data_IF_018816969374
#
_entry.id   IF_018816969374
#
_cell.length_a   1.000
_cell.length_b   1.000
_cell.length_c   1.000
_cell.angle_alpha   90.00
_cell.angle_beta   90.00
_cell.angle_gamma   90.00
#
_symmetry.space_group_name_H-M   'P 1'
#
loop_
_entity.id
_entity.type
_entity.pdbx_description
1 polymer ?
#
# COMPACT_ATOMS: atom_id res chain seq x y z
N UNK A 1 3.31 6.62 -19.96
CA UNK A 1 2.73 7.03 -18.44
C UNK A 1 4.53 7.07 -17.95
N UNK A 2 4.89 7.74 -17.36
CA UNK A 2 6.00 8.20 -16.76
C UNK A 2 6.20 7.05 -15.34
N UNK A 3 7.39 6.34 -14.56
CA UNK A 3 7.35 5.46 -13.80
C UNK A 3 6.88 6.32 -12.68
N UNK A 4 7.58 7.31 -12.09
CA UNK A 4 6.55 8.21 -11.77
C UNK A 4 4.98 8.73 -11.67
N UNK A 5 4.58 8.58 -12.62
CA UNK A 5 2.92 8.88 -12.59
C UNK A 5 2.75 7.34 -12.26
N UNK A 6 2.88 6.17 -12.97
CA UNK A 6 3.08 5.02 -12.75
C UNK A 6 2.29 4.69 -10.39
N UNK A 7 3.53 5.07 -10.16
CA UNK A 7 3.67 4.79 -8.87
C UNK A 7 2.39 5.81 -7.69
N UNK A 8 2.49 7.06 -8.22
CA UNK A 8 1.68 8.07 -8.01
C UNK A 8 0.84 7.10 -7.60
N UNK A 9 -0.25 7.23 -9.14
CA UNK A 9 -1.79 6.58 -9.49
C UNK A 9 -1.50 5.36 -8.39
N UNK A 10 -0.53 4.34 -8.21
CA UNK A 10 -0.67 3.13 -7.59
C UNK A 10 -1.17 3.86 -5.67
N UNK A 11 -0.23 4.63 -5.89
CA UNK A 11 0.02 5.22 -4.06
C UNK A 11 -1.06 5.82 -3.82
N UNK A 12 -1.81 6.53 -4.81
CA UNK A 12 -3.63 6.98 -4.50
C UNK A 12 -4.87 5.85 -4.51
N UNK A 13 -4.25 4.86 -4.90
CA UNK A 13 -4.87 3.67 -5.07
C UNK A 13 -5.01 3.34 -3.96
N UNK A 14 -4.17 2.95 -3.06
CA UNK A 14 -3.94 2.30 -2.35
C UNK A 14 -4.20 3.15 -0.93
N UNK A 15 -3.93 4.42 -1.18
CA UNK A 15 -4.47 5.16 0.07
C UNK A 15 -6.28 5.14 -0.32
N UNK A 16 -6.76 5.04 -1.29
CA UNK A 16 -8.21 5.18 -1.42
C UNK A 16 -8.81 4.04 -0.54
N UNK A 17 -8.33 2.92 -0.39
CA UNK A 17 -8.45 1.65 0.14
C UNK A 17 -8.42 1.79 1.51
N UNK A 18 -7.15 1.99 1.89
CA UNK A 18 -6.93 2.24 3.18
C UNK A 18 -8.11 2.89 4.24
N UNK A 19 -8.19 4.39 3.55
CA UNK A 19 -8.85 5.15 4.13
C UNK A 19 -10.35 4.77 4.23
N UNK A 20 -10.57 4.38 3.28
CA UNK A 20 -11.88 3.23 3.35
C UNK A 20 -12.27 2.56 4.31
N UNK A 21 -11.30 1.80 4.50
CA UNK A 21 -10.99 0.60 5.24
C UNK A 21 -10.20 0.30 6.81
N UNK A 22 -9.71 1.83 6.99
CA UNK A 22 -9.33 1.90 8.68
C UNK A 22 -9.67 0.80 9.69
N UNK A 23 -10.18 0.14 9.79
CA UNK A 23 -10.95 -0.85 10.93
C UNK A 23 -10.20 -2.18 10.46
N UNK A 24 -9.61 -2.79 11.48
CA UNK A 24 -9.17 -4.15 11.22
C UNK A 24 -10.11 -4.97 11.02
N UNK A 25 -10.47 -5.99 10.49
CA UNK A 25 -11.38 -6.81 9.65
C UNK A 25 -11.12 -7.81 8.58
N UNK A 26 -11.44 -8.59 8.63
CA UNK A 26 -11.25 -9.35 7.08
C UNK A 26 -12.03 -9.15 6.06
N UNK A 27 -11.37 -9.01 5.02
CA UNK A 27 -12.17 -7.67 3.49
C UNK A 27 -11.24 -8.21 2.69
N UNK A 28 -11.94 -9.47 2.13
CA UNK A 28 -11.35 -10.02 0.69
C UNK A 28 -11.41 -9.35 -0.40
N UNK A 29 -12.25 -7.66 -0.33
CA UNK A 29 -12.74 -6.75 -1.60
C UNK A 29 -11.68 -5.63 -1.24
N UNK A 30 -10.89 -5.22 0.07
CA UNK A 30 -9.81 -4.51 0.26
C UNK A 30 -8.76 -4.89 -0.16
N UNK A 31 -8.44 -6.44 -0.08
CA UNK A 31 -6.99 -7.04 -0.17
C UNK A 31 -7.39 -7.46 -2.23
N UNK A 32 -8.14 -7.72 -2.98
CA UNK A 32 -7.99 -7.87 -4.10
C UNK A 32 -8.11 -6.47 -5.14
N UNK A 33 -8.29 -5.19 -3.87
CA UNK A 33 -7.99 -3.75 -4.83
C UNK A 33 -6.50 -3.22 -4.85
N UNK A 34 -6.13 -4.01 -3.28
CA UNK A 34 -4.88 -3.28 -3.30
C UNK A 34 -4.00 -4.06 -4.45
N UNK A 35 -4.18 -6.10 -4.56
CA UNK A 35 -3.39 -6.35 -5.62
C UNK A 35 -3.53 -5.96 -6.69
N UNK A 36 -4.75 -5.69 -7.19
CA UNK A 36 -5.26 -5.03 -8.38
C UNK A 36 -4.47 -3.52 -8.53
N UNK A 37 -4.48 -2.84 -7.93
CA UNK A 37 -3.04 -1.76 -7.56
C UNK A 37 -2.00 -2.35 -7.81
N UNK A 38 -1.52 -3.10 -7.53
CA UNK A 38 -0.34 -3.58 -7.44
C UNK A 38 0.19 -4.47 -8.38
N UNK A 39 -0.78 -4.87 -9.04
CA UNK A 39 -0.47 -5.24 -11.02
C UNK A 39 -0.28 -4.35 -11.71
N UNK A 40 -1.05 -3.17 -11.43
CA UNK A 40 -1.26 -2.28 -12.35
C UNK A 40 0.43 -1.37 -12.53
N UNK A 41 1.42 -1.53 -11.18
CA UNK A 41 2.39 -1.08 -11.89
C UNK A 41 3.89 -1.63 -12.70
N UNK A 42 3.29 -2.77 -12.94
CA UNK A 42 4.24 -3.49 -13.79
C UNK A 42 5.75 -3.71 -13.46
N UNK A 43 6.58 -3.99 -14.46
CA UNK A 43 8.05 -4.33 -14.31
C UNK A 43 8.17 -2.38 -14.24
N UNK A 44 8.19 -1.86 -13.09
CA UNK A 44 8.89 -0.62 -12.96
C UNK A 44 9.90 -0.39 -12.48
N UNK A 45 10.01 -0.24 -10.95
CA UNK A 45 11.04 -0.06 -10.02
C UNK A 45 11.27 -0.88 -8.99
N UNK A 46 12.08 -1.44 -8.77
CA UNK A 46 12.62 -2.76 -7.57
C UNK A 46 12.07 -2.39 -6.17
N UNK A 47 12.67 -0.89 -6.05
CA UNK A 47 12.66 -0.22 -4.56
C UNK A 47 11.30 -0.32 -4.13
N UNK A 48 10.19 0.47 -5.08
CA UNK A 48 8.31 0.39 -4.84
C UNK A 48 7.99 -1.03 -4.90
N UNK A 49 8.58 -1.92 -5.95
CA UNK A 49 7.87 -3.20 -5.60
C UNK A 49 8.25 -3.77 -4.22
N UNK A 50 9.33 -3.37 -3.72
CA UNK A 50 9.86 -4.24 -2.60
C UNK A 50 8.64 -3.45 -1.19
N UNK A 51 8.55 -2.42 -1.34
CA UNK A 51 7.83 -1.59 -0.56
C UNK A 51 6.29 -1.92 -0.99
N UNK A 52 5.79 -2.11 -1.64
CA UNK A 52 4.18 -2.66 -1.96
C UNK A 52 4.09 -4.30 -1.74
N UNK A 53 5.21 -5.06 -1.45
CA UNK A 53 5.15 -6.13 -1.08
C UNK A 53 5.29 -6.32 0.29
N UNK A 54 5.97 -5.00 0.68
CA UNK A 54 5.56 -5.11 2.35
C UNK A 54 4.53 -4.62 2.57
N UNK A 55 3.94 -4.07 2.30
CA UNK A 55 2.36 -3.39 2.54
C UNK A 55 1.30 -4.36 2.56
N UNK A 56 1.81 -5.47 1.03
CA UNK A 56 0.85 -6.55 0.89
C UNK A 56 0.84 -7.48 2.09
N UNK A 57 2.18 -7.44 2.57
CA UNK A 57 2.07 -9.02 3.95
C UNK A 57 1.45 -7.94 5.05
N UNK A 58 1.87 -6.91 5.11
CA UNK A 58 1.02 -6.31 6.60
C UNK A 58 -0.65 -6.14 6.23
N UNK A 59 -1.24 -5.73 4.93
CA UNK A 59 -2.69 -6.09 4.30
C UNK A 59 -3.21 -7.08 4.50
N UNK A 60 -2.27 -7.82 3.77
CA UNK A 60 -2.51 -9.90 4.43
C UNK A 60 -3.10 -9.77 6.08
N UNK A 61 -2.10 -9.59 6.64
CA UNK A 61 -2.44 -9.70 8.51
C UNK A 61 -3.94 -8.60 9.02
N UNK A 62 -4.06 -7.61 8.19
CA UNK A 62 -4.73 -6.40 8.55
C UNK A 62 -6.30 -7.12 8.39
N UNK A 63 -6.48 -7.20 6.69
CA UNK A 63 -7.82 -7.70 6.27
C UNK A 63 -8.10 -9.19 6.14
N UNK A 64 -7.06 -10.14 6.37
CA UNK A 64 -7.32 -11.71 6.40
C UNK A 64 -8.46 -12.13 6.94
N UNK A 65 -8.29 -13.39 6.96
CA UNK A 65 -9.56 -14.02 8.21
C UNK A 65 -9.08 -14.81 9.27
N UNK A 66 -7.95 -14.77 9.15
CA UNK A 66 -7.14 -14.90 10.41
C UNK A 66 -6.61 -13.91 11.36
N UNK A 67 -7.28 -12.48 11.17
CA UNK A 67 -6.73 -11.00 11.95
C UNK A 67 -6.76 -11.51 12.93
N UNK A 68 -5.43 -11.38 13.77
CA UNK A 68 -5.13 -11.59 14.89
C UNK A 68 -5.81 -10.51 16.03
N UNK A 69 -6.12 -9.07 15.66
CA UNK A 69 -6.08 -8.12 16.54
C UNK A 69 -7.60 -8.28 16.89
N UNK A 70 -7.28 -8.93 18.17
CA UNK A 70 -8.04 -8.90 19.27
C UNK A 70 -8.14 -7.82 20.51
N UNK A 71 -6.92 -7.61 20.83
CA UNK A 71 -6.39 -5.89 21.09
C UNK A 71 -6.43 -4.93 20.53
N UNK A 72 -7.19 -3.80 20.92
CA UNK A 72 -7.01 -2.26 20.39
C UNK A 72 -5.45 -2.22 20.55
N UNK A 73 -4.98 -1.20 19.24
CA UNK A 73 -3.62 0.00 19.49
C UNK A 73 -2.94 -1.09 18.58
N UNK A 74 -2.78 -2.31 18.32
CA UNK A 74 -1.93 -3.31 17.81
C UNK A 74 -2.55 -3.09 16.31
N UNK A 75 -3.95 -3.17 15.95
CA UNK A 75 -4.24 -3.07 14.71
C UNK A 75 -3.85 -1.17 13.92
N UNK A 76 -4.47 -0.77 14.77
CA UNK A 76 -4.04 0.87 14.75
C UNK A 76 -2.44 1.39 14.11
N UNK A 77 -1.37 0.70 15.38
CA UNK A 77 0.00 0.39 14.77
C UNK A 77 0.40 0.46 13.18
N UNK A 78 -0.42 -0.75 13.06
CA UNK A 78 -0.52 -1.97 11.73
C UNK A 78 -0.43 -0.69 10.86
N UNK A 79 -2.51 -0.45 10.72
CA UNK A 79 -2.52 0.65 9.72
C UNK A 79 -1.84 1.90 9.90
N UNK A 80 -1.09 2.30 10.49
CA UNK A 80 -0.20 3.61 10.76
C UNK A 80 0.73 3.21 10.10
N UNK A 81 1.22 2.20 10.22
CA UNK A 81 2.84 1.64 8.79
C UNK A 81 2.36 1.58 7.71
N UNK A 82 1.22 0.88 7.10
CA UNK A 82 0.81 0.99 6.12
C UNK A 82 0.29 2.13 5.12
N UNK A 83 -0.30 2.95 6.14
CA UNK A 83 -0.50 4.03 5.89
C UNK A 83 0.00 5.55 5.71
N UNK A 84 1.18 5.63 6.81
CA UNK A 84 1.99 6.38 6.83
C UNK A 84 2.95 6.10 6.51
N UNK A 85 4.01 5.58 7.14
CA UNK A 85 5.78 5.04 6.44
C UNK A 85 5.73 4.00 5.24
N UNK A 86 4.87 3.15 4.83
CA UNK A 86 5.12 2.17 3.48
C UNK A 86 4.78 3.44 2.37
N UNK A 87 3.29 4.13 2.20
CA UNK A 87 2.93 5.04 1.39
C UNK A 87 3.40 6.01 1.37
N UNK A 88 4.35 7.07 2.51
CA UNK A 88 5.08 8.22 1.98
C UNK A 88 6.53 7.26 1.43
N UNK A 89 6.73 6.68 1.69
CA UNK A 89 7.97 5.88 0.83
C UNK A 89 7.75 5.71 -0.32
N UNK A 90 6.69 5.11 -0.60
CA UNK A 90 6.26 4.92 -2.03
C UNK A 90 6.01 6.33 -2.86
N UNK A 91 5.24 7.27 -2.18
CA UNK A 91 5.42 8.21 -3.09
C UNK A 91 6.52 9.27 -2.59
N UNK A 92 7.44 8.96 -2.14
CA UNK A 92 8.79 9.55 -2.04
C UNK A 92 9.54 9.08 -3.64
N UNK A 93 9.33 7.85 -3.80
CA UNK A 93 10.37 7.52 -4.64
C UNK A 93 9.61 8.54 -6.17
N UNK A 94 8.16 8.70 -6.00
CA UNK A 94 7.52 8.81 -7.32
C UNK A 94 8.07 10.68 -7.37
N UNK A 95 8.46 11.52 -6.70
CA UNK A 95 8.93 12.87 -6.25
C UNK A 95 10.25 12.14 -6.60
N UNK A 96 10.97 11.64 -6.08
CA UNK A 96 12.23 11.24 -6.81
C UNK A 96 12.55 11.42 -7.93
N UNK A 97 12.11 10.40 -8.42
CA UNK A 97 11.90 10.02 -10.09
C UNK A 97 11.59 10.82 -11.00
N UNK A 98 10.94 11.50 -10.70
CA UNK A 98 10.03 12.79 -11.36
C UNK A 98 10.70 14.08 -11.12
N UNK A 99 11.61 14.19 -10.26
CA UNK A 99 12.71 14.98 -10.20
C UNK A 99 14.02 14.84 -11.40
N UNK A 100 14.34 13.49 -11.34
CA UNK A 100 15.59 13.33 -11.87
C UNK A 100 15.05 12.69 -13.79
N UNK A 101 14.16 13.46 -14.03
CA UNK A 101 13.44 13.69 -15.52
C UNK A 101 13.18 12.08 -16.56
N UNK A 102 12.87 11.19 -15.11
CA UNK A 102 11.97 10.60 -15.60
C UNK A 102 10.41 10.85 -15.82
#
# INVERSE_FOLDING_TARGET
>A
MKTSERITRLADEIEAVLDANAVSSANPQAMDRLRSAAGALGPSDPYTSDKVVDLMGKAQVFYGPRSLFRLPGRSQSLWGSMRGDLLDRIRMRARVLAAQGD
#
